data_IF_124732500060
#
_entry.id   IF_124732500060
#
_cell.length_a   1.000
_cell.length_b   1.000
_cell.length_c   1.000
_cell.angle_alpha   90.00
_cell.angle_beta   90.00
_cell.angle_gamma   90.00
#
_symmetry.space_group_name_H-M   'P 1'
#
loop_
_entity.id
_entity.type
_entity.pdbx_description
1 polymer ?
#
# COMPACT_ATOMS: atom_id res chain seq x y z
N UNK A 1 8.21 -3.66 6.89
CA UNK A 1 8.33 -3.44 5.69
C UNK A 1 6.22 -3.19 5.22
N UNK A 2 6.69 -1.91 3.63
CA UNK A 2 5.50 -2.06 3.29
C UNK A 2 5.79 -1.83 1.88
N UNK A 3 4.97 -2.49 0.79
CA UNK A 3 5.26 -2.10 -0.59
C UNK A 3 3.90 -0.92 -1.24
N UNK A 4 4.69 -0.31 -1.73
CA UNK A 4 3.46 0.42 -2.81
C UNK A 4 3.26 -0.17 -4.38
N UNK A 5 2.61 -0.33 -5.30
CA UNK A 5 2.85 -0.48 -6.20
C UNK A 5 3.07 0.73 -7.34
N UNK A 6 3.43 0.59 -8.62
CA UNK A 6 3.57 1.91 -9.25
C UNK A 6 2.79 2.29 -9.47
N UNK A 7 2.59 3.52 -9.90
CA UNK A 7 1.65 4.40 -9.93
C UNK A 7 0.54 4.86 -9.23
N UNK A 8 0.81 4.40 -7.83
CA UNK A 8 -0.13 4.39 -7.05
C UNK A 8 0.00 5.98 -6.38
N UNK A 9 -1.07 6.84 -5.59
CA UNK A 9 -1.15 7.62 -4.84
C UNK A 9 -1.44 8.13 -3.57
N UNK A 10 -0.33 8.11 -2.82
CA UNK A 10 -0.50 7.66 -1.04
C UNK A 10 -1.03 8.92 -0.61
N UNK A 11 -2.51 8.93 -0.80
CA UNK A 11 -2.64 10.26 0.57
C UNK A 11 -3.43 10.49 1.81
N UNK A 12 -2.67 9.20 2.25
CA UNK A 12 -2.91 8.56 3.91
C UNK A 12 -2.19 7.93 4.50
N UNK A 13 -1.29 7.85 5.35
CA UNK A 13 -0.27 6.80 6.21
C UNK A 13 -0.71 5.22 5.93
N UNK A 14 0.46 4.50 5.00
CA UNK A 14 0.50 3.51 4.75
C UNK A 14 0.58 2.44 6.70
N UNK A 15 0.06 1.24 6.65
CA UNK A 15 0.36 0.43 7.32
C UNK A 15 1.16 -0.37 7.49
N UNK A 16 2.22 -0.75 7.98
CA UNK A 16 3.02 -1.73 7.88
C UNK A 16 2.90 -2.63 7.62
N UNK A 17 3.65 -3.68 6.73
CA UNK A 17 3.52 -5.18 6.35
C UNK A 17 2.12 -5.21 5.17
N UNK A 18 1.72 -4.06 4.81
CA UNK A 18 0.84 -4.34 3.60
C UNK A 18 1.36 -3.45 2.37
N UNK A 19 0.32 -4.41 1.08
CA UNK A 19 0.28 -4.39 -0.12
C UNK A 19 -0.64 -2.88 -0.32
N UNK A 20 -0.53 -1.90 -0.60
CA UNK A 20 -1.43 -1.01 -1.57
C UNK A 20 -0.89 -0.82 -2.42
N UNK A 21 -2.30 -0.27 -3.39
CA UNK A 21 -2.21 -0.15 -4.76
C UNK A 21 -3.03 1.25 -5.06
N UNK A 22 -3.26 1.88 -6.03
CA UNK A 22 -4.19 3.01 -6.69
C UNK A 22 -4.14 4.39 -6.65
N UNK A 23 -5.09 4.87 -6.87
CA UNK A 23 -5.48 6.40 -6.71
C UNK A 23 -6.56 6.79 -6.68
N UNK A 24 -7.25 7.07 -5.22
CA UNK A 24 -5.99 7.04 -4.04
C UNK A 24 -5.56 5.96 -3.71
N UNK A 25 -4.55 5.26 -2.85
CA UNK A 25 -3.91 4.01 -2.92
C UNK A 25 -4.79 3.25 -2.04
N UNK A 26 -5.59 1.97 -1.68
CA UNK A 26 -6.04 1.45 -1.30
C UNK A 26 -4.96 -0.04 -0.85
N UNK A 27 -5.47 -0.38 0.37
CA UNK A 27 -4.72 -2.15 1.12
C UNK A 27 -5.53 -3.17 -0.02
N UNK A 28 -4.71 -3.86 -0.64
CA UNK A 28 -4.88 -4.81 -1.34
C UNK A 28 -4.83 -6.19 -0.76
N UNK A 29 -3.50 -6.23 0.11
CA UNK A 29 -3.51 -7.39 1.09
C UNK A 29 -2.35 -7.00 2.11
N UNK A 30 -2.45 -7.96 3.10
CA UNK A 30 -1.30 -7.71 4.15
C UNK A 30 -0.05 -8.61 3.45
N UNK A 31 1.09 -8.49 3.78
CA UNK A 31 2.14 -9.09 3.58
C UNK A 31 2.86 -9.74 4.67
N UNK A 32 2.95 -11.22 4.56
CA UNK A 32 3.48 -11.84 5.49
C UNK A 32 4.76 -11.64 5.19
N UNK A 33 5.62 -11.46 6.60
CA UNK A 33 7.53 -10.98 6.47
C UNK A 33 8.33 -11.70 5.57
#
# INVERSE_FOLDING_TARGET
NSVVAAGSVVTRNVEPHTLVAGNPAKLIRRIDE
#
